data_IF_318376778243
#
_entry.id   IF_318376778243
#
_cell.length_a   1.000
_cell.length_b   1.000
_cell.length_c   1.000
_cell.angle_alpha   90.00
_cell.angle_beta   90.00
_cell.angle_gamma   90.00
#
_symmetry.space_group_name_H-M   'P 1'
#
loop_
_entity.id
_entity.type
_entity.pdbx_description
1 polymer ?
#
# COMPACT_ATOMS: atom_id res chain seq x y z
N UNK A 1 37.30 11.68 53.03
CA UNK A 1 37.38 10.55 52.57
C UNK A 1 35.95 10.17 52.68
N UNK A 2 35.31 10.51 51.55
CA UNK A 2 34.42 10.32 49.98
C UNK A 2 34.49 9.11 49.89
N UNK A 3 32.47 9.10 50.05
CA UNK A 3 31.56 7.98 49.83
C UNK A 3 30.94 8.65 48.25
N UNK A 4 30.81 7.86 47.33
CA UNK A 4 31.00 8.50 45.92
C UNK A 4 28.94 8.61 45.54
N UNK A 5 28.82 9.84 45.23
CA UNK A 5 27.54 10.10 44.61
C UNK A 5 27.49 9.71 43.03
N UNK A 6 26.66 8.54 43.25
CA UNK A 6 25.91 8.00 41.58
C UNK A 6 24.89 8.63 41.00
N UNK A 7 25.60 9.37 40.19
CA UNK A 7 24.43 10.10 38.96
C UNK A 7 24.08 9.40 38.26
N UNK A 8 22.84 9.16 38.38
CA UNK A 8 21.74 8.87 37.27
C UNK A 8 21.78 9.69 36.02
N UNK A 9 21.31 9.11 34.57
CA UNK A 9 21.44 9.31 33.62
C UNK A 9 22.42 9.80 32.99
N UNK A 10 22.54 8.71 32.18
CA UNK A 10 23.38 8.42 30.40
C UNK A 10 22.28 7.99 29.71
N UNK A 11 21.84 9.18 29.17
CA UNK A 11 20.91 8.40 28.07
C UNK A 11 22.04 8.97 26.52
N UNK A 12 22.31 7.53 26.36
CA UNK A 12 23.16 7.21 25.13
C UNK A 12 22.08 8.14 23.63
N UNK A 13 23.00 9.78 23.46
CA UNK A 13 21.87 10.27 22.47
C UNK A 13 22.70 10.18 21.44
N UNK A 14 22.44 9.20 20.33
CA UNK A 14 22.97 8.80 19.11
C UNK A 14 22.03 9.97 18.26
N UNK A 15 23.07 11.05 17.96
CA UNK A 15 22.91 11.73 17.32
C UNK A 15 23.43 11.87 15.70
N UNK A 16 22.67 11.29 14.52
CA UNK A 16 23.52 11.34 13.45
C UNK A 16 22.91 12.63 12.81
N UNK A 17 23.56 13.84 13.14
CA UNK A 17 23.32 14.83 12.09
C UNK A 17 23.16 14.39 10.80
N UNK A 18 22.07 14.97 9.87
CA UNK A 18 22.39 14.93 8.18
C UNK A 18 21.80 16.48 7.97
N UNK A 19 23.20 16.72 7.71
CA UNK A 19 22.63 18.27 6.65
C UNK A 19 21.85 18.21 5.83
N UNK A 20 20.61 19.25 5.97
CA UNK A 20 19.65 19.91 5.21
C UNK A 20 20.02 20.06 4.25
N UNK A 21 19.62 19.93 3.03
CA UNK A 21 19.60 20.30 1.15
C UNK A 21 18.43 20.52 1.08
N UNK A 22 17.15 21.41 0.71
CA UNK A 22 16.33 22.19 0.48
C UNK A 22 15.36 21.19 -0.05
N UNK A 23 14.06 21.42 0.55
CA UNK A 23 13.29 21.47 -0.74
C UNK A 23 11.79 20.42 -0.30
N UNK A 24 11.29 20.34 0.90
CA UNK A 24 9.86 19.18 0.93
C UNK A 24 9.99 19.28 2.45
N UNK A 25 8.27 19.68 2.63
CA UNK A 25 7.97 19.56 4.31
C UNK A 25 8.18 18.70 5.00
N UNK A 26 9.34 18.84 5.97
CA UNK A 26 9.66 17.73 7.24
C UNK A 26 8.98 17.85 8.05
N UNK A 27 8.09 16.64 8.20
CA UNK A 27 7.14 16.25 9.15
C UNK A 27 8.18 15.07 10.28
N UNK A 28 8.45 15.43 11.59
CA UNK A 28 9.22 14.67 12.29
C UNK A 28 7.81 13.89 13.15
N UNK A 29 7.82 12.32 13.25
CA UNK A 29 6.89 11.45 14.03
C UNK A 29 7.91 10.61 15.05
N UNK A 30 7.69 10.88 16.14
CA UNK A 30 8.25 10.02 17.25
C UNK A 30 7.43 9.24 17.98
N UNK A 31 7.20 7.76 18.11
CA UNK A 31 6.96 6.62 18.67
C UNK A 31 7.52 6.24 19.37
N UNK A 32 6.87 5.14 20.69
CA UNK A 32 7.10 4.70 21.25
C UNK A 32 7.16 2.97 20.72
N UNK A 33 8.59 2.13 20.78
CA UNK A 33 8.33 0.72 20.70
C UNK A 33 9.26 -0.01 21.84
N UNK A 34 8.86 -1.32 21.88
CA UNK A 34 9.75 -2.15 22.79
C UNK A 34 10.87 -1.97 22.26
N UNK A 35 12.18 -2.48 23.30
CA UNK A 35 13.90 -2.10 22.19
C UNK A 35 13.84 -3.42 21.59
N UNK A 36 13.03 -4.91 22.17
CA UNK A 36 13.38 -5.85 21.28
C UNK A 36 13.05 -5.83 19.97
N UNK A 37 11.47 -5.00 19.52
CA UNK A 37 11.02 -4.93 18.32
C UNK A 37 12.19 -4.02 17.62
N UNK A 38 12.81 -2.78 18.36
CA UNK A 38 13.19 -2.31 17.70
C UNK A 38 15.04 -2.77 17.40
N UNK A 39 15.31 -3.55 17.90
CA UNK A 39 16.55 -4.12 17.66
C UNK A 39 16.51 -5.03 16.41
N UNK A 40 15.43 -6.08 16.45
CA UNK A 40 15.37 -7.05 15.41
C UNK A 40 14.55 -6.06 14.14
N UNK A 41 13.69 -5.04 14.34
CA UNK A 41 13.64 -4.19 12.73
C UNK A 41 15.15 -3.61 11.89
N UNK A 42 15.86 -3.00 13.03
CA UNK A 42 17.01 -2.28 12.87
C UNK A 42 18.09 -3.69 12.20
N UNK A 43 17.85 -4.68 12.60
CA UNK A 43 18.36 -5.77 12.18
C UNK A 43 18.17 -6.19 10.85
N UNK A 44 17.02 -6.34 10.25
CA UNK A 44 16.28 -6.41 9.11
C UNK A 44 16.58 -5.51 8.01
N UNK A 45 16.22 -4.30 8.77
CA UNK A 45 16.38 -2.97 7.80
C UNK A 45 18.32 -3.07 7.27
N UNK A 46 19.09 -3.66 8.10
CA UNK A 46 20.48 -3.42 7.73
C UNK A 46 20.75 -4.69 7.08
N UNK A 47 20.06 -5.72 7.22
CA UNK A 47 19.91 -7.58 6.28
C UNK A 47 20.04 -6.49 4.55
N UNK A 48 19.14 -5.50 4.29
CA UNK A 48 18.68 -4.98 3.20
C UNK A 48 19.49 -3.73 3.11
N UNK A 49 20.32 -3.36 3.22
CA UNK A 49 21.10 -1.95 3.17
C UNK A 49 20.65 -1.01 3.37
N UNK A 50 19.13 -0.83 4.49
CA UNK A 50 18.39 0.31 4.71
C UNK A 50 18.73 0.78 5.69
N UNK A 51 17.75 2.08 6.20
CA UNK A 51 17.92 2.21 7.86
C UNK A 51 16.28 1.75 8.07
N UNK A 52 16.12 1.62 9.46
CA UNK A 52 14.80 1.77 9.60
C UNK A 52 14.22 2.86 9.39
N UNK A 53 14.35 4.42 9.02
CA UNK A 53 13.52 5.47 8.63
C UNK A 53 13.09 5.30 7.29
N UNK A 54 14.10 4.57 6.23
CA UNK A 54 13.64 4.51 5.03
C UNK A 54 12.55 3.55 5.12
N UNK A 55 12.44 2.32 5.49
CA UNK A 55 11.51 1.25 5.49
C UNK A 55 10.27 1.54 5.85
N UNK A 56 10.61 2.77 6.97
CA UNK A 56 9.12 3.28 7.54
C UNK A 56 8.37 3.92 6.51
N UNK A 57 8.74 5.37 6.07
CA UNK A 57 8.79 5.77 4.73
C UNK A 57 7.86 5.16 3.34
N UNK A 58 8.69 3.90 3.02
CA UNK A 58 8.32 3.03 2.20
C UNK A 58 6.98 2.18 2.84
N UNK A 59 6.98 1.46 3.91
CA UNK A 59 5.91 1.15 4.63
C UNK A 59 4.72 2.13 4.17
N UNK A 60 4.76 3.86 5.14
CA UNK A 60 3.82 4.45 4.99
C UNK A 60 2.78 4.88 3.53
N UNK A 61 4.60 5.24 2.60
CA UNK A 61 3.62 5.45 1.50
C UNK A 61 3.25 4.42 0.43
N UNK A 62 3.38 3.53 0.87
CA UNK A 62 2.27 1.78 0.06
C UNK A 62 1.01 1.85 1.36
N UNK A 63 1.03 1.85 1.80
CA UNK A 63 0.12 1.68 3.12
C UNK A 63 -1.12 2.69 2.55
N UNK A 64 -0.67 3.67 2.77
CA UNK A 64 -1.24 5.07 1.88
C UNK A 64 -1.75 4.67 0.47
N UNK A 65 -1.12 4.25 -0.08
CA UNK A 65 -1.66 3.87 -1.85
C UNK A 65 -2.66 2.97 -1.94
N UNK A 66 -2.28 1.95 -1.08
CA UNK A 66 -2.92 0.84 -0.68
C UNK A 66 -4.28 1.28 -0.51
N UNK A 67 -4.74 2.09 1.03
CA UNK A 67 -6.31 2.43 0.77
C UNK A 67 -6.62 3.34 0.36
N UNK A 68 -6.31 4.35 -0.64
CA UNK A 68 -6.65 5.03 -1.58
C UNK A 68 -7.23 4.04 -2.65
N UNK A 69 -6.27 3.15 -3.41
CA UNK A 69 -6.68 2.15 -4.24
C UNK A 69 -7.87 1.52 -3.69
N UNK A 70 -7.83 1.13 -2.70
CA UNK A 70 -9.44 0.70 -2.28
C UNK A 70 -10.53 1.19 -1.89
N UNK A 71 -10.55 2.78 -1.38
CA UNK A 71 -11.18 3.16 -1.67
C UNK A 71 -11.65 4.17 -2.56
N UNK A 72 -11.06 4.28 -3.61
CA UNK A 72 -11.02 4.47 -5.36
C UNK A 72 -11.93 3.22 -5.86
N UNK A 73 -11.33 2.56 -5.80
CA UNK A 73 -12.11 0.73 -6.26
C UNK A 73 -13.72 0.95 -5.34
N UNK A 74 -13.61 0.97 -4.26
CA UNK A 74 -14.91 0.77 -4.10
C UNK A 74 -16.50 2.12 -4.57
N UNK A 75 -15.59 3.22 -4.66
CA UNK A 75 -16.25 4.53 -5.36
C UNK A 75 -16.62 4.21 -6.52
N UNK A 76 -15.56 4.02 -7.03
CA UNK A 76 -16.05 3.45 -8.84
C UNK A 76 -16.88 2.50 -8.84
N UNK A 77 -16.65 1.39 -8.45
CA UNK A 77 -17.72 0.12 -7.71
C UNK A 77 -18.67 0.21 -7.76
N UNK A 78 -19.27 1.40 -6.61
CA UNK A 78 -20.51 1.75 -6.61
C UNK A 78 -21.10 2.13 -7.57
N UNK A 79 -20.11 3.34 -8.16
CA UNK A 79 -20.66 4.04 -9.39
C UNK A 79 -21.36 3.60 -10.29
N UNK A 80 -20.16 2.10 -11.18
CA UNK A 80 -20.76 1.04 -12.07
C UNK A 80 -21.95 0.23 -11.35
N UNK A 81 -22.37 -0.51 -10.07
CA UNK A 81 -23.56 -0.35 -9.89
C UNK A 81 -24.83 -0.14 -9.74
N UNK A 82 -24.39 1.63 -9.47
CA UNK A 82 -25.52 2.55 -9.89
C UNK A 82 -26.07 2.44 -11.32
N UNK A 83 -24.60 2.88 -11.98
CA UNK A 83 -25.24 2.39 -13.83
C UNK A 83 -25.80 1.61 -14.06
N UNK A 84 -25.17 0.03 -13.64
CA UNK A 84 -26.28 -0.73 -13.95
C UNK A 84 -27.61 -1.04 -13.57
N UNK A 85 -28.36 -0.77 -12.32
CA UNK A 85 -29.18 -0.92 -11.86
C UNK A 85 -29.56 0.91 -12.32
N UNK A 86 -29.62 1.76 -12.70
CA UNK A 86 -30.36 2.59 -13.26
C UNK A 86 -30.59 2.23 -14.95
N UNK A 87 -29.49 1.93 -15.51
CA UNK A 87 -30.10 0.78 -16.55
C UNK A 87 -30.71 -0.22 -16.59
N UNK A 88 -30.91 -0.76 -16.49
CA UNK A 88 -31.94 -2.59 -15.81
C UNK A 88 -33.23 -1.74 -15.44
N UNK A 89 -33.23 -0.47 -14.29
CA UNK A 89 -34.50 0.05 -13.92
C UNK A 89 -35.19 1.02 -15.38
N UNK A 90 -34.23 1.46 -16.45
CA UNK A 90 -34.97 1.86 -17.71
C UNK A 90 -35.34 1.09 -18.36
N UNK A 91 -35.02 -0.18 -18.19
CA UNK A 91 -35.73 -1.28 -19.27
C UNK A 91 -34.66 -1.97 -20.30
N UNK A 92 -33.42 -1.53 -19.79
CA UNK A 92 -32.10 -1.69 -21.06
C UNK A 92 -31.77 -2.97 -20.26
N UNK A 93 -32.36 -4.10 -20.15
CA UNK A 93 -32.21 -5.45 -20.05
C UNK A 93 -32.12 -6.07 -21.76
N UNK A 94 -31.22 -7.12 -21.53
CA UNK A 94 -30.39 -8.11 -22.35
C UNK A 94 -31.31 -9.67 -21.98
N UNK A 95 -32.20 -9.93 -23.01
CA UNK A 95 -32.35 -11.56 -22.19
C UNK A 95 -31.49 -12.46 -21.99
N UNK A 96 -30.62 -13.31 -21.01
CA UNK A 96 -30.01 -14.14 -20.63
C UNK A 96 -29.69 -15.12 -22.42
N UNK A 97 -30.62 -15.95 -22.88
CA UNK A 97 -30.19 -16.69 -24.08
C UNK A 97 -29.56 -15.67 -25.21
N UNK A 98 -29.56 -14.19 -25.32
CA UNK A 98 -29.08 -13.35 -26.07
C UNK A 98 -27.97 -13.21 -25.62
N UNK A 99 -27.38 -12.99 -24.08
CA UNK A 99 -26.03 -12.87 -23.76
C UNK A 99 -25.55 -13.99 -24.15
N UNK A 100 -25.81 -15.01 -23.50
CA UNK A 100 -25.16 -16.45 -23.81
C UNK A 100 -24.68 -16.69 -25.03
N UNK A 101 -25.73 -16.37 -26.89
CA UNK A 101 -25.64 -16.54 -27.65
C UNK A 101 -24.18 -15.95 -27.96
N UNK A 102 -24.15 -14.50 -27.80
CA UNK A 102 -22.79 -13.21 -27.78
C UNK A 102 -21.60 -13.80 -27.33
N UNK A 103 -21.61 -14.34 -26.34
CA UNK A 103 -20.57 -14.61 -25.94
C UNK A 103 -19.72 -16.21 -26.13
N UNK A 104 -20.38 -16.97 -26.72
CA UNK A 104 -20.40 -17.95 -27.04
C UNK A 104 -19.97 -17.87 -28.47
N UNK A 105 -20.52 -16.99 -29.65
CA UNK A 105 -19.60 -16.76 -30.65
C UNK A 105 -18.31 -15.65 -30.04
N UNK A 106 -18.09 -15.21 -29.50
CA UNK A 106 -16.68 -15.04 -29.10
C UNK A 106 -16.16 -15.78 -28.58
N UNK A 107 -16.30 -16.60 -27.74
CA UNK A 107 -15.06 -17.89 -27.33
C UNK A 107 -14.74 -18.64 -28.39
N UNK A 108 -15.59 -18.88 -29.31
CA UNK A 108 -15.42 -19.57 -30.57
C UNK A 108 -14.62 -18.54 -31.76
N UNK A 109 -14.78 -17.70 -31.56
CA UNK A 109 -13.99 -16.56 -32.43
C UNK A 109 -12.41 -16.93 -31.91
N UNK A 110 -12.28 -16.27 -31.10
CA UNK A 110 -11.29 -16.24 -29.71
C UNK A 110 -10.53 -17.72 -29.92
N UNK A 111 -10.84 -18.75 -29.95
CA UNK A 111 -10.82 -20.39 -30.35
C UNK A 111 -9.99 -20.48 -31.43
N UNK A 112 -10.97 -20.00 -32.66
CA UNK A 112 -10.58 -19.90 -34.26
C UNK A 112 -9.16 -19.26 -34.31
N UNK A 113 -8.76 -18.08 -33.72
CA UNK A 113 -7.61 -17.28 -33.90
C UNK A 113 -6.52 -18.14 -33.12
N UNK A 114 -6.92 -18.66 -32.28
CA UNK A 114 -5.61 -19.63 -31.29
C UNK A 114 -5.61 -20.86 -32.17
N UNK A 115 -6.04 -21.08 -32.98
CA UNK A 115 -6.00 -22.58 -33.52
C UNK A 115 -5.24 -22.02 -34.50
N UNK A 116 -5.47 -20.95 -35.40
CA UNK A 116 -5.14 -20.19 -36.76
C UNK A 116 -3.64 -19.97 -36.47
N UNK A 117 -3.15 -20.01 -35.35
CA UNK A 117 -2.01 -19.40 -34.70
C UNK A 117 -0.58 -20.65 -34.25
N UNK A 118 -1.20 -21.91 -34.31
CA UNK A 118 -0.46 -23.08 -33.99
C UNK A 118 -0.41 -23.76 -35.21
#
# INVERSE_FOLDING_TARGET
>A
MTSARWSKDRVLHCTNNVTQGGGMSDATFTFRVNDELKSEFSKAARSRDRSSAQLLRDFMREYVQQQERLAEHDSWFREQVKQGLDSANAGNLVPAGDVEAKFAARRALTQRNIDKQR
#
